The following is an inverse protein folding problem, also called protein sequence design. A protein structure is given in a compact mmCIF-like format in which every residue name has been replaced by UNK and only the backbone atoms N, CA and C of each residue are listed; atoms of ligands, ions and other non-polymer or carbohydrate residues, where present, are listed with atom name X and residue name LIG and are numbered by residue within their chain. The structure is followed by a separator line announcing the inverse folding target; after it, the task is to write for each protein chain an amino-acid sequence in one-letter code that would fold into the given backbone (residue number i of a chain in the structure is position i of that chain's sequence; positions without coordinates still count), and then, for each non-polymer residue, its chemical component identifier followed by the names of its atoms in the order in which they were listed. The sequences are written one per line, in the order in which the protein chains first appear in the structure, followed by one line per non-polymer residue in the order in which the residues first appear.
data_IF_522612813804
#
_entry.id   IF_522612813804
#
_cell.length_a   1.000
_cell.length_b   1.000
_cell.length_c   1.000
_cell.angle_alpha   90.00
_cell.angle_beta   90.00
_cell.angle_gamma   90.00
#
_symmetry.space_group_name_H-M   'P 1'
#
loop_
_entity.id
_entity.type
_entity.pdbx_description
1 polymer ?
#
# COMPACT_ATOMS: atom_id res chain seq x y z
N UNK A 1 -21.18 5.60 18.87
CA UNK A 1 -20.24 5.42 20.11
C UNK A 1 -20.60 3.10 20.34
N UNK A 2 -21.12 2.82 18.67
CA UNK A 2 -21.24 1.16 19.23
C UNK A 2 -19.89 0.69 19.04
N UNK A 3 -19.04 1.06 18.15
CA UNK A 3 -17.60 0.83 18.09
C UNK A 3 -16.44 0.86 19.67
N UNK A 4 -17.10 2.07 20.26
CA UNK A 4 -15.94 2.33 21.38
C UNK A 4 -16.71 1.06 21.91
N UNK A 5 -17.27 0.64 22.46
CA UNK A 5 -17.89 -0.29 23.65
C UNK A 5 -17.82 -1.61 23.07
N UNK A 6 -17.29 -2.35 21.87
CA UNK A 6 -17.30 -3.38 21.85
C UNK A 6 -18.90 -3.84 20.76
N UNK A 7 -19.42 -3.02 20.64
CA UNK A 7 -21.17 -3.52 20.66
C UNK A 7 -20.81 -4.55 18.66
N UNK A 8 -20.25 -5.60 18.80
CA UNK A 8 -19.92 -6.13 17.46
C UNK A 8 -21.34 -6.50 16.85
N UNK A 9 -22.30 -7.02 17.72
CA UNK A 9 -24.13 -6.96 16.88
C UNK A 9 -24.26 -6.36 16.35
N UNK A 10 -23.79 -4.51 16.93
CA UNK A 10 -24.89 -3.18 16.68
C UNK A 10 -23.83 -3.30 15.12
N UNK A 11 -22.75 -2.91 14.91
CA UNK A 11 -22.40 -2.70 14.60
C UNK A 11 -22.16 -3.25 13.34
N UNK A 12 -22.42 -4.63 13.60
CA UNK A 12 -23.16 -5.36 11.94
C UNK A 12 -24.04 -5.13 11.57
N UNK A 13 -25.44 -4.90 12.28
CA UNK A 13 -26.21 -4.27 11.91
C UNK A 13 -26.24 -2.80 11.25
N UNK A 14 -24.91 -2.12 11.33
CA UNK A 14 -25.03 -0.68 10.78
C UNK A 14 -24.25 -0.91 9.77
N UNK A 15 -23.41 -1.87 9.71
CA UNK A 15 -22.66 -1.82 8.60
C UNK A 15 -23.57 -2.66 7.11
N UNK A 16 -24.48 -3.49 7.84
CA UNK A 16 -25.48 -3.69 6.61
C UNK A 16 -26.44 -2.88 6.05
N UNK A 17 -26.60 -1.77 6.98
CA UNK A 17 -27.70 -1.29 6.71
C UNK A 17 -27.30 0.22 6.13
N UNK A 18 -25.51 0.19 5.46
CA UNK A 18 -24.88 1.08 4.74
C UNK A 18 -23.97 2.28 5.06
N UNK A 19 -24.06 2.28 6.46
CA UNK A 19 -23.15 3.57 7.21
C UNK A 19 -21.80 3.48 6.96
N UNK A 20 -21.39 4.89 6.29
CA UNK A 20 -20.14 5.06 6.29
C UNK A 20 -19.38 4.71 7.35
N UNK A 21 -18.14 3.25 7.86
CA UNK A 21 -17.47 2.81 8.59
C UNK A 21 -16.06 3.85 8.60
N UNK A 22 -15.93 4.53 7.87
CA UNK A 22 -14.71 5.36 7.36
C UNK A 22 -15.17 7.34 8.38
N UNK A 23 -16.42 7.26 8.28
CA UNK A 23 -16.86 9.01 8.92
C UNK A 23 -15.99 9.03 9.92
N UNK A 24 -15.84 10.38 9.64
CA UNK A 24 -14.89 10.95 11.14
C UNK A 24 -15.16 12.22 11.86
N UNK A 25 -14.79 12.30 13.03
CA UNK A 25 -15.49 13.35 13.84
C UNK A 25 -14.50 14.19 14.00
N UNK A 26 -14.71 15.89 14.72
CA UNK A 26 -13.98 16.90 14.67
C UNK A 26 -12.54 16.74 14.88
N UNK A 27 -12.25 15.79 15.66
CA UNK A 27 -11.23 15.40 15.98
C UNK A 27 -10.05 14.20 14.88
N UNK A 28 -10.92 14.08 13.81
CA UNK A 28 -10.39 13.34 12.58
C UNK A 28 -10.39 11.58 13.04
N UNK A 29 -10.92 11.54 14.21
CA UNK A 29 -10.82 10.07 14.96
C UNK A 29 -12.03 9.41 14.09
N UNK A 30 -11.89 8.02 13.46
CA UNK A 30 -13.36 7.34 12.87
C UNK A 30 -13.55 6.59 13.82
N UNK A 31 -14.46 5.62 13.78
CA UNK A 31 -14.91 4.56 14.63
C UNK A 31 -13.58 3.39 15.20
N UNK A 32 -13.15 3.29 14.38
CA UNK A 32 -12.29 2.58 14.23
C UNK A 32 -10.56 2.66 15.31
N UNK A 33 -10.68 4.24 15.41
CA UNK A 33 -9.76 4.79 16.32
C UNK A 33 -10.54 4.66 17.73
N UNK A 34 -11.44 4.75 17.68
CA UNK A 34 -12.39 4.56 19.12
C UNK A 34 -12.27 3.10 19.72
N UNK A 35 -12.61 1.79 18.31
CA UNK A 35 -12.54 0.91 18.69
C UNK A 35 -10.73 0.20 19.59
N UNK A 36 -9.62 0.76 18.67
CA UNK A 36 -8.74 0.29 18.90
C UNK A 36 -8.09 0.82 20.65
N UNK A 37 -8.72 2.66 20.80
CA UNK A 37 -8.43 3.14 21.90
C UNK A 37 -8.71 1.91 23.11
N UNK A 38 -10.20 1.69 23.17
CA UNK A 38 -10.63 0.58 23.90
C UNK A 38 -10.69 -0.82 23.64
N UNK A 39 -9.22 -1.30 23.17
CA UNK A 39 -9.29 -2.86 22.99
C UNK A 39 -9.48 -3.52 22.45
N UNK A 40 -10.84 -2.93 21.39
CA UNK A 40 -12.01 -3.92 20.80
C UNK A 40 -11.06 -4.40 19.18
N UNK A 41 -10.05 -5.06 19.31
CA UNK A 41 -9.34 -5.40 18.23
C UNK A 41 -10.19 -5.98 16.93
N UNK A 42 -11.33 -6.87 18.17
CA UNK A 42 -12.22 -7.40 16.90
C UNK A 42 -13.08 -7.06 16.20
N UNK A 43 -13.17 -5.27 16.46
CA UNK A 43 -13.87 -4.34 15.05
C UNK A 43 -13.07 -4.13 14.16
N UNK A 44 -11.71 -4.89 14.09
CA UNK A 44 -11.18 -4.44 12.72
C UNK A 44 -11.34 -5.41 11.77
N UNK A 45 -11.67 -6.55 12.23
CA UNK A 45 -12.27 -7.73 11.30
C UNK A 45 -13.96 -7.40 11.02
N UNK A 46 -14.31 -6.69 11.54
CA UNK A 46 -16.05 -6.30 11.11
C UNK A 46 -16.01 -4.99 10.02
N UNK A 47 -14.66 -4.00 10.10
CA UNK A 47 -14.52 -2.93 9.59
C UNK A 47 -13.98 -2.32 8.68
N UNK A 48 -12.32 -3.39 8.80
CA UNK A 48 -11.74 -3.56 7.30
C UNK A 48 -11.95 -4.37 6.52
N UNK A 49 -12.79 -3.76 5.23
CA UNK A 49 -13.40 -4.27 3.76
C UNK A 49 -12.18 -4.82 2.97
N UNK A 50 -10.61 -4.73 3.19
CA UNK A 50 -9.63 -5.17 2.20
C UNK A 50 -9.45 -6.50 2.09
N UNK A 51 -9.69 -6.76 0.84
CA UNK A 51 -9.66 -7.89 -0.09
C UNK A 51 -10.53 -9.21 -0.88
N UNK A 52 -11.82 -8.20 -0.71
CA UNK A 52 -12.86 -8.58 -1.64
C UNK A 52 -13.29 -9.81 -0.32
N UNK A 53 -13.69 -10.43 0.17
CA UNK A 53 -13.92 -11.38 1.42
C UNK A 53 -13.24 -11.04 2.92
N UNK A 54 -14.04 -11.02 3.87
CA UNK A 54 -13.97 -11.11 5.21
C UNK A 54 -12.65 -12.18 5.72
N UNK A 55 -11.45 -11.44 6.27
CA UNK A 55 -10.46 -12.31 6.94
C UNK A 55 -10.96 -12.88 8.24
N UNK A 56 -11.34 -14.43 7.55
CA UNK A 56 -11.96 -15.06 9.01
C UNK A 56 -10.82 -15.16 10.45
N UNK A 57 -11.71 -15.30 11.34
CA UNK A 57 -10.87 -15.27 12.60
C UNK A 57 -9.88 -15.60 13.30
N UNK A 58 -9.72 -17.20 12.66
CA UNK A 58 -9.41 -18.33 12.33
C UNK A 58 -7.68 -18.00 11.55
N UNK A 59 -7.57 -17.09 10.85
CA UNK A 59 -5.87 -16.78 9.83
C UNK A 59 -5.38 -15.68 10.43
N UNK A 60 -6.00 -14.53 11.75
CA UNK A 60 -5.66 -14.08 12.32
C UNK A 60 -4.63 -14.77 14.09
N UNK A 61 -3.50 -14.44 13.86
CA UNK A 61 -2.60 -14.57 15.16
C UNK A 61 -2.62 -13.86 15.94
N UNK A 62 -3.36 -13.59 16.73
CA UNK A 62 -3.43 -12.56 17.46
C UNK A 62 -3.01 -12.19 18.54
N UNK A 63 -2.13 -13.54 18.91
CA UNK A 63 -1.73 -13.41 20.29
C UNK A 63 -0.17 -13.23 20.99
N UNK A 64 0.51 -12.74 19.52
CA UNK A 64 2.02 -12.45 19.05
C UNK A 64 2.43 -11.02 19.06
N UNK A 65 1.35 -10.19 19.71
CA UNK A 65 0.94 -8.62 19.30
C UNK A 65 1.48 -8.22 20.85
N UNK A 66 3.06 -8.35 21.45
CA UNK A 66 3.34 -7.13 22.47
C UNK A 66 3.01 -5.74 21.62
N UNK A 67 2.25 -4.87 22.52
CA UNK A 67 2.21 -3.74 22.31
C UNK A 67 3.89 -2.84 22.96
N UNK A 68 4.38 -3.05 22.49
CA UNK A 68 5.44 -1.43 23.16
C UNK A 68 4.72 -0.22 22.59
N UNK A 69 4.87 0.75 23.45
CA UNK A 69 4.21 2.18 23.33
C UNK A 69 5.62 2.74 23.28
N UNK A 70 5.86 3.47 22.16
CA UNK A 70 7.03 4.00 21.70
C UNK A 70 6.77 5.51 22.19
N UNK A 71 7.73 6.10 23.35
CA UNK A 71 7.43 7.54 23.27
C UNK A 71 8.09 8.23 22.76
N UNK A 72 7.79 9.20 22.07
CA UNK A 72 7.86 10.21 21.22
C UNK A 72 9.65 10.15 20.83
N UNK A 73 9.98 9.95 19.44
CA UNK A 73 11.19 10.98 18.88
C UNK A 73 11.19 12.37 17.78
N UNK A 74 11.98 13.22 18.86
CA UNK A 74 11.98 14.41 17.34
C UNK A 74 13.56 14.23 17.06
N UNK A 75 12.86 14.61 15.60
CA UNK A 75 14.33 14.60 14.61
C UNK A 75 14.60 16.11 13.52
N UNK A 76 15.99 16.12 14.27
CA UNK A 76 16.31 17.78 13.03
C UNK A 76 17.19 16.88 12.07
N UNK A 77 17.17 17.50 11.36
CA UNK A 77 17.87 17.34 9.66
C UNK A 77 18.54 18.39 9.37
N UNK A 78 19.82 18.19 9.40
CA UNK A 78 20.53 18.96 8.32
C UNK A 78 21.22 18.42 6.76
N UNK A 79 20.68 19.12 5.98
CA UNK A 79 20.61 19.06 4.11
C UNK A 79 22.23 19.22 4.07
N UNK A 80 22.71 18.50 3.06
CA UNK A 80 23.66 19.52 1.91
C UNK A 80 23.38 17.96 0.41
N UNK A 81 23.33 18.80 -0.64
CA UNK A 81 23.02 20.00 -1.45
C UNK A 81 22.28 19.63 -2.72
N UNK A 82 21.13 20.27 -3.58
CA UNK A 82 21.09 20.15 -5.19
C UNK A 82 20.74 21.24 -5.10
N UNK A 83 20.76 21.69 -6.87
CA UNK A 83 20.88 23.18 -7.10
C UNK A 83 19.25 23.95 -6.88
N UNK A 84 19.11 24.86 -7.45
CA UNK A 84 18.01 25.69 -6.60
C UNK A 84 16.78 25.95 -7.29
N UNK A 85 16.56 25.78 -8.80
CA UNK A 85 15.62 25.49 -9.94
C UNK A 85 14.96 24.14 -9.69
N UNK A 86 16.23 23.08 -9.39
CA UNK A 86 15.54 21.47 -9.31
C UNK A 86 15.26 21.46 -8.23
N UNK A 87 15.72 21.85 -7.01
CA UNK A 87 14.47 21.94 -6.10
C UNK A 87 12.96 21.93 -6.17
N UNK A 88 12.99 23.25 -6.73
CA UNK A 88 11.34 23.97 -6.71
C UNK A 88 10.08 23.29 -7.63
N UNK A 89 10.70 22.24 -8.95
CA UNK A 89 9.73 21.57 -9.43
C UNK A 89 9.57 20.11 -8.93
N UNK A 90 10.63 19.77 -8.05
CA UNK A 90 10.01 18.24 -7.63
C UNK A 90 9.84 18.64 -6.11
N UNK A 91 9.74 19.66 -4.95
CA UNK A 91 8.89 19.82 -3.70
C UNK A 91 7.59 20.02 -3.92
N UNK A 92 7.18 20.74 -5.10
CA UNK A 92 5.91 20.58 -5.49
C UNK A 92 5.27 19.41 -6.39
N UNK A 93 5.43 17.96 -6.05
CA UNK A 93 5.05 17.01 -6.77
C UNK A 93 5.49 15.50 -5.35
N UNK A 94 6.26 15.63 -4.58
CA UNK A 94 6.57 14.60 -3.74
C UNK A 94 6.96 14.80 -2.28
N UNK A 95 5.57 14.80 -1.68
CA UNK A 95 5.80 14.78 -0.76
C UNK A 95 5.86 13.54 0.20
N UNK A 96 7.33 13.12 0.64
CA UNK A 96 7.63 12.46 1.92
C UNK A 96 7.35 13.88 2.84
N UNK A 97 6.59 13.11 3.56
CA UNK A 97 6.22 13.70 5.14
C UNK A 97 4.74 13.82 5.61
N UNK A 98 3.77 13.96 7.06
CA UNK A 98 3.03 14.35 7.40
C UNK A 98 2.11 15.83 7.66
N UNK A 99 2.82 16.22 6.21
CA UNK A 99 1.90 17.75 5.90
C UNK A 99 0.72 17.39 5.71
N UNK A 100 -0.30 18.35 6.24
CA UNK A 100 -2.07 18.36 6.24
C UNK A 100 -1.88 18.24 4.66
N UNK A 101 -2.41 17.80 3.57
CA UNK A 101 -2.44 17.38 2.29
C UNK A 101 -3.69 18.50 2.47
N UNK A 102 -4.02 19.94 1.86
CA UNK A 102 -4.55 20.34 1.58
C UNK A 102 -6.04 20.00 1.32
N UNK A 103 -7.62 19.98 1.69
CA UNK A 103 -8.33 19.12 1.45
C UNK A 103 -8.67 19.81 -0.46
N UNK A 104 -7.87 20.57 -1.13
CA UNK A 104 -7.95 20.80 -2.75
C UNK A 104 -7.02 20.02 -3.05
N UNK A 105 -5.77 19.63 -2.77
CA UNK A 105 -4.75 19.02 -3.12
C UNK A 105 -4.71 17.09 -2.92
N UNK A 106 -5.99 16.94 -2.07
CA UNK A 106 -5.99 15.46 -2.12
C UNK A 106 -7.43 15.39 -3.00
N UNK A 107 -7.90 16.71 -3.24
CA UNK A 107 -9.43 16.23 -3.87
C UNK A 107 -8.68 16.56 -5.14
N UNK A 108 -7.76 17.14 -5.99
CA UNK A 108 -6.95 17.36 -7.53
C UNK A 108 -6.17 15.83 -7.12
N UNK A 109 -5.42 15.18 -6.29
CA UNK A 109 -4.59 13.70 -6.62
C UNK A 109 -6.12 12.67 -6.71
N UNK A 110 -7.03 13.17 -5.85
CA UNK A 110 -8.17 11.65 -5.76
C UNK A 110 -8.30 12.02 -7.35
N UNK A 111 -8.96 13.59 -8.13
CA UNK A 111 -9.58 13.40 -8.99
C UNK A 111 -8.09 12.94 -10.75
N UNK A 112 -7.08 12.79 -10.12
CA UNK A 112 -5.49 11.87 -11.10
C UNK A 112 -5.93 10.54 -11.01
N UNK A 113 -6.05 10.14 -10.20
CA UNK A 113 -5.70 8.61 -9.26
C UNK A 113 -7.31 8.14 -9.90
N UNK A 114 -8.32 9.14 -9.80
CA UNK A 114 -9.32 8.26 -10.12
C UNK A 114 -9.55 7.48 -11.53
N UNK A 115 -8.77 7.84 -12.45
CA UNK A 115 -8.44 6.97 -13.79
C UNK A 115 -7.30 6.51 -14.13
N UNK A 116 -7.67 4.50 -13.85
CA UNK A 116 -6.52 3.76 -14.20
C UNK A 116 -5.92 4.00 -15.49
N UNK A 117 -4.93 3.57 -15.22
CA UNK A 117 -3.74 4.39 -16.42
C UNK A 117 -3.48 3.20 -17.35
N UNK A 118 -3.09 2.21 -16.28
CA UNK A 118 -2.60 0.64 -16.91
C UNK A 118 -3.88 0.11 -16.72
N UNK A 119 -4.44 -0.66 -17.62
CA UNK A 119 -5.89 -1.37 -16.97
C UNK A 119 -5.82 -3.02 -16.84
N UNK A 120 -4.41 -3.86 -17.34
CA UNK A 120 -3.80 -5.18 -16.84
C UNK A 120 -2.46 -5.31 -16.88
N UNK A 121 -2.22 -6.18 -16.07
CA UNK A 121 -0.69 -6.41 -16.03
C UNK A 121 -0.27 -7.86 -16.27
N UNK A 122 0.61 -8.80 -16.83
CA UNK A 122 1.14 -10.18 -17.05
C UNK A 122 2.27 -9.98 -16.38
N UNK A 123 2.06 -11.23 -15.03
CA UNK A 123 2.96 -11.33 -13.90
C UNK A 123 2.93 -12.82 -13.95
N UNK A 124 4.40 -13.41 -14.61
CA UNK A 124 4.32 -15.03 -14.51
C UNK A 124 3.43 -15.50 -15.85
N UNK A 125 2.66 -16.26 -15.07
CA UNK A 125 1.59 -17.03 -15.66
C UNK A 125 0.17 -16.09 -15.31
N UNK A 126 0.24 -15.40 -15.09
CA UNK A 126 -0.75 -14.78 -14.31
C UNK A 126 -1.02 -13.42 -15.46
N UNK A 127 -2.43 -13.17 -15.77
CA UNK A 127 -2.74 -11.79 -16.24
C UNK A 127 -4.25 -11.25 -14.79
N UNK A 128 -3.46 -10.01 -14.41
CA UNK A 128 -4.21 -9.16 -13.01
C UNK A 128 -4.72 -7.64 -13.65
N UNK A 129 -6.08 -8.03 -13.55
CA UNK A 129 -6.42 -6.60 -13.53
C UNK A 129 -6.27 -5.45 -12.70
N UNK A 130 -6.01 -4.27 -12.55
CA UNK A 130 -5.29 -3.20 -12.07
C UNK A 130 -6.61 -2.82 -11.41
N UNK A 131 -6.20 -2.11 -9.99
CA UNK A 131 -7.65 -1.24 -9.24
C UNK A 131 -7.40 0.44 -9.23
N UNK A 132 -5.80 0.38 -9.25
CA UNK A 132 -5.85 1.66 -8.43
C UNK A 132 -4.75 2.32 -10.02
N UNK A 133 -4.70 3.51 -10.13
CA UNK A 133 -3.66 4.40 -10.76
C UNK A 133 -2.43 4.18 -9.98
N UNK A 134 -1.18 3.71 -11.20
CA UNK A 134 0.07 3.83 -10.30
C UNK A 134 1.13 5.07 -11.15
N UNK A 135 1.86 5.43 -10.78
CA UNK A 135 2.64 6.44 -11.54
C UNK A 135 3.64 6.05 -12.34
N UNK A 136 3.66 5.24 -13.43
CA UNK A 136 4.49 4.79 -14.61
C UNK A 136 5.33 5.80 -15.21
N UNK A 137 6.27 5.86 -15.61
CA UNK A 137 6.89 7.17 -16.30
C UNK A 137 6.02 7.11 -17.61
N UNK A 138 5.69 8.24 -18.11
CA UNK A 138 4.86 8.88 -19.50
C UNK A 138 5.25 8.21 -20.83
N UNK A 139 6.13 7.37 -21.30
CA UNK A 139 6.31 6.74 -22.17
C UNK A 139 5.08 5.74 -21.83
N UNK A 140 5.07 5.43 -20.58
CA UNK A 140 4.14 4.37 -20.65
C UNK A 140 2.33 4.23 -20.97
N UNK A 141 1.83 5.46 -20.55
CA UNK A 141 0.88 5.73 -20.44
C UNK A 141 -0.26 5.45 -21.76
N UNK A 142 0.50 5.02 -23.01
CA UNK A 142 -0.67 4.72 -24.04
C UNK A 142 -0.48 3.32 -23.99
N UNK A 143 -0.05 2.36 -22.99
CA UNK A 143 -0.21 0.99 -23.01
C UNK A 143 -0.92 1.12 -21.85
N UNK A 144 -2.16 -0.47 -22.28
CA UNK A 144 -3.27 -0.45 -21.63
C UNK A 144 -2.76 -2.36 -20.60
N UNK A 145 -1.75 -2.40 -21.22
CA UNK A 145 -0.88 -3.69 -20.71
C UNK A 145 0.85 -3.89 -20.32
N UNK A 146 0.49 -3.98 -18.94
CA UNK A 146 2.11 -3.79 -19.00
C UNK A 146 2.63 -5.93 -19.07
N UNK A 147 4.05 -5.68 -18.65
CA UNK A 147 4.75 -6.96 -18.90
C UNK A 147 5.24 -7.22 -17.55
N UNK A 148 5.29 -8.09 -16.91
CA UNK A 148 6.41 -8.33 -15.92
C UNK A 148 7.17 -9.26 -15.40
N UNK A 149 8.49 -9.23 -15.41
CA UNK A 149 9.61 -10.09 -15.22
C UNK A 149 8.93 -10.81 -13.47
N UNK A 150 8.99 -12.21 -13.19
CA UNK A 150 8.22 -12.73 -12.05
C UNK A 150 9.64 -12.44 -10.94
N UNK A 151 10.78 -12.43 -10.97
CA UNK A 151 11.84 -12.12 -10.45
C UNK A 151 12.51 -11.38 -10.21
N UNK A 152 12.60 -10.58 -11.31
CA UNK A 152 13.02 -8.64 -11.22
C UNK A 152 12.38 -8.23 -11.05
N UNK A 153 10.99 -8.18 -11.23
CA UNK A 153 9.47 -7.27 -11.65
C UNK A 153 10.48 -5.80 -12.38
N UNK A 154 11.09 -5.66 -13.39
CA UNK A 154 11.14 -5.57 -14.33
C UNK A 154 9.67 -5.56 -15.35
N UNK A 155 9.55 -4.63 -15.66
CA UNK A 155 8.32 -4.04 -16.27
C UNK A 155 8.50 -3.57 -17.97
N UNK A 156 7.69 -3.97 -18.94
CA UNK A 156 8.24 -3.58 -20.57
C UNK A 156 6.34 -3.59 -21.36
N UNK A 157 7.11 -2.58 -22.39
CA UNK A 157 5.51 -2.62 -23.18
C UNK A 157 4.97 -3.81 -23.92
N UNK A 158 6.00 -4.91 -24.38
CA UNK A 158 5.38 -5.39 -25.28
C UNK A 158 5.76 -6.91 -24.26
N UNK A 159 5.25 -8.19 -24.71
CA UNK A 159 5.50 -9.61 -24.49
C UNK A 159 6.93 -9.80 -25.00
N UNK A 160 7.06 -9.67 -26.26
CA UNK A 160 7.91 -10.04 -26.78
C UNK A 160 9.65 -9.47 -26.36
N UNK A 161 9.58 -8.50 -25.49
CA UNK A 161 10.09 -7.54 -24.67
C UNK A 161 10.93 -8.68 -23.55
N UNK A 162 9.50 -8.59 -22.92
CA UNK A 162 9.76 -10.20 -21.45
C UNK A 162 9.98 -11.31 -21.65
N UNK A 163 9.87 -11.78 -23.27
CA UNK A 163 10.69 -12.98 -23.28
C UNK A 163 11.89 -13.05 -24.23
N UNK A 164 12.87 -11.89 -24.10
CA UNK A 164 13.94 -11.28 -24.61
C UNK A 164 15.10 -11.25 -23.06
N UNK A 165 13.87 -10.33 -22.40
CA UNK A 165 14.40 -10.44 -20.76
C UNK A 165 14.70 -11.69 -20.33
N UNK A 166 13.95 -12.14 -19.84
CA UNK A 166 13.50 -13.79 -19.12
C UNK A 166 15.37 -14.74 -19.89
N UNK A 167 15.20 -14.60 -21.09
CA UNK A 167 16.32 -15.47 -21.58
C UNK A 167 17.74 -14.61 -20.96
N UNK A 168 17.86 -13.62 -21.08
CA UNK A 168 18.99 -13.00 -19.97
C UNK A 168 19.12 -12.98 -18.11
N UNK A 169 17.85 -12.95 -17.80
CA UNK A 169 17.59 -12.51 -16.42
C UNK A 169 17.79 -13.85 -15.57
N UNK A 170 19.02 -13.43 -14.59
CA UNK A 170 19.89 -14.49 -13.89
C UNK A 170 19.02 -14.53 -12.36
N UNK A 171 18.01 -13.73 -12.10
CA UNK A 171 17.36 -13.65 -10.73
C UNK A 171 16.30 -15.17 -11.31
N UNK A 172 16.57 -15.89 -10.25
CA UNK A 172 15.34 -17.02 -9.84
C UNK A 172 14.60 -16.23 -8.54
N UNK A 173 14.61 -15.73 -7.88
CA UNK A 173 13.77 -15.40 -6.73
C UNK A 173 14.29 -13.46 -6.44
N UNK A 174 14.04 -13.38 -5.00
CA UNK A 174 13.97 -11.58 -4.80
C UNK A 174 15.60 -11.59 -4.64
N UNK A 175 15.96 -10.04 -5.12
CA UNK A 175 17.09 -9.80 -5.08
C UNK A 175 17.27 -9.94 -3.04
N UNK A 176 18.74 -10.02 -2.47
CA UNK A 176 18.68 -9.64 -0.87
C UNK A 176 19.02 -11.00 -0.36
N UNK A 177 18.93 -10.92 1.31
CA UNK A 177 19.25 -11.97 2.00
C UNK A 177 18.08 -12.70 2.48
N UNK A 178 18.09 -14.04 2.01
CA UNK A 178 16.95 -15.02 2.63
C UNK A 178 17.00 -14.95 4.21
N UNK A 179 15.90 -14.47 4.88
CA UNK A 179 16.25 -14.77 6.32
C UNK A 179 15.27 -15.07 6.92
N UNK A 180 14.50 -16.30 5.97
CA UNK A 180 13.54 -17.14 6.97
C UNK A 180 12.80 -18.53 5.61
N UNK A 181 13.13 -19.62 5.97
CA UNK A 181 12.44 -20.42 5.17
C UNK A 181 12.00 -21.65 5.99
N UNK A 182 10.52 -21.76 5.24
CA UNK A 182 9.48 -23.08 6.15
C UNK A 182 9.43 -23.97 4.40
N UNK A 183 9.86 -24.86 4.17
CA UNK A 183 9.16 -25.63 3.46
C UNK A 183 9.41 -24.86 2.05
N UNK A 184 8.76 -24.81 1.40
CA UNK A 184 8.43 -23.67 0.14
C UNK A 184 8.06 -22.38 0.21
N UNK A 185 8.19 -22.26 1.42
CA UNK A 185 7.96 -20.46 1.58
C UNK A 185 9.03 -20.11 1.83
N UNK A 186 9.50 -18.87 1.25
CA UNK A 186 11.25 -17.98 2.01
C UNK A 186 10.50 -16.50 1.87
N UNK A 187 11.47 -15.36 2.55
CA UNK A 187 11.43 -14.75 2.95
C UNK A 187 12.83 -13.85 2.88
N UNK A 188 12.75 -12.71 1.64
CA UNK A 188 13.75 -12.36 1.20
C UNK A 188 13.89 -10.73 2.36
N UNK A 189 15.02 -10.00 2.91
CA UNK A 189 15.20 -8.50 2.80
C UNK A 189 15.46 -7.87 1.91
N UNK A 190 15.02 -7.09 1.44
CA UNK A 190 15.54 -6.53 0.27
C UNK A 190 15.85 -4.63 0.76
N UNK A 191 17.02 -4.72 0.48
CA UNK A 191 17.60 -3.33 1.08
C UNK A 191 17.47 -2.15 -0.20
N UNK A 192 16.53 -1.16 -0.03
CA UNK A 192 15.63 -0.45 -1.29
C UNK A 192 16.70 0.58 -1.43
N UNK A 193 18.04 1.14 -0.82
CA UNK A 193 19.18 1.57 -1.08
C UNK A 193 20.47 1.03 -2.16
N UNK A 194 20.71 -0.18 -1.76
CA UNK A 194 21.15 -1.35 -2.62
C UNK A 194 20.20 -1.61 -3.80
N UNK A 195 19.10 -2.17 -4.15
CA UNK A 195 17.86 -2.70 -5.02
C UNK A 195 17.20 -1.64 -5.07
N UNK A 196 17.74 -0.48 -6.23
CA UNK A 196 17.42 0.36 -7.19
C UNK A 196 16.91 -0.25 -8.43
N UNK A 197 16.08 -0.46 -8.65
CA UNK A 197 15.05 -0.85 -10.30
C UNK A 197 15.14 0.43 -10.97
#
# INVERSE_FOLDING_TARGET
MASANGYINIVDYLIRSGVDVNASNTERNTPLHWACLNGHIEMLLKVDHRLDEWTKLEHLDLKSVETDVDEKVEDKVTSLKMTRHQKRKIDETHVEGHEELDAASLREHEEFTKVKNIATIELGRYEIETWYFSPFPPEYNECTKLFFCEFCLNFMKRKEQLQRHMRKCDLKHPPGDEIYRNGTLSMFEVNGKKNKV
#
